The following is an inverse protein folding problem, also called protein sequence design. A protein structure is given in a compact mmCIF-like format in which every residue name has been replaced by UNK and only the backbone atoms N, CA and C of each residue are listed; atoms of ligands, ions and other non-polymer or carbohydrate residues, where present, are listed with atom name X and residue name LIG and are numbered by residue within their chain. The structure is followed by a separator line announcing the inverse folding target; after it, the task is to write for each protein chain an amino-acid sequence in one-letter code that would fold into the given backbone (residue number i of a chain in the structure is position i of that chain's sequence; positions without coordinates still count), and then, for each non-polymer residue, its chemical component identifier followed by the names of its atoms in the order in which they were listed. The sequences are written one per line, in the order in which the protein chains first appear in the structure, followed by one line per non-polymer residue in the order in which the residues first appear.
data_IF_930775340571
#
_entry.id   IF_930775340571
#
_cell.length_a   1.000
_cell.length_b   1.000
_cell.length_c   1.000
_cell.angle_alpha   90.00
_cell.angle_beta   90.00
_cell.angle_gamma   90.00
#
_symmetry.space_group_name_H-M   'P 1'
#
loop_
_entity.id
_entity.type
_entity.pdbx_description
1 polymer ?
#
# COMPACT_ATOMS: atom_id res chain seq x y z
N UNK A 1 -7.76 -17.64 16.00
CA UNK A 1 -6.90 -17.54 15.96
C UNK A 1 -6.54 -16.69 14.89
N UNK A 2 -5.75 -15.64 15.64
CA UNK A 2 -5.90 -14.62 14.33
C UNK A 2 -4.98 -15.01 13.68
N UNK A 3 -4.36 -15.10 12.20
CA UNK A 3 -3.52 -15.34 11.21
C UNK A 3 -2.03 -14.05 11.35
N UNK A 4 -1.86 -13.43 12.50
CA UNK A 4 -0.97 -12.47 12.38
C UNK A 4 0.23 -12.80 12.96
N UNK A 5 0.46 -14.50 12.27
CA UNK A 5 1.98 -15.39 13.00
C UNK A 5 2.54 -14.92 11.84
N UNK A 6 2.66 -13.94 10.88
CA UNK A 6 3.13 -13.80 9.35
C UNK A 6 4.38 -12.99 9.99
N UNK A 7 5.32 -13.66 10.11
CA UNK A 7 6.56 -12.88 10.00
C UNK A 7 6.80 -11.32 9.28
N UNK A 8 6.55 -10.64 10.77
CA UNK A 8 6.45 -9.66 10.97
C UNK A 8 8.08 -8.77 9.95
N UNK A 9 7.90 -7.90 9.35
CA UNK A 9 8.72 -7.27 8.86
C UNK A 9 10.31 -7.09 9.99
N UNK A 10 10.92 -7.25 9.94
CA UNK A 10 11.97 -7.14 11.14
C UNK A 10 12.97 -5.68 10.83
N UNK A 11 12.92 -4.74 11.78
CA UNK A 11 13.66 -3.60 11.74
C UNK A 11 14.78 -3.50 10.96
N UNK A 12 15.28 -3.10 10.23
CA UNK A 12 16.36 -2.64 8.58
C UNK A 12 16.51 -2.95 7.70
N UNK A 13 15.02 -4.44 7.82
CA UNK A 13 15.13 -5.24 6.43
C UNK A 13 14.49 -4.52 5.32
N UNK A 14 15.29 -4.41 4.24
CA UNK A 14 15.08 -3.48 2.85
C UNK A 14 13.98 -4.38 1.80
N UNK A 15 13.12 -4.19 0.96
CA UNK A 15 12.10 -4.94 -0.04
C UNK A 15 11.86 -4.02 -0.59
N UNK A 16 10.75 -4.25 -1.73
CA UNK A 16 10.36 -3.87 -2.72
C UNK A 16 8.89 -3.45 -2.24
N UNK A 17 8.64 -1.92 -3.04
CA UNK A 17 7.15 -1.45 -2.79
C UNK A 17 6.78 -1.03 -3.86
N UNK A 18 5.48 -1.07 -4.30
CA UNK A 18 4.56 -0.31 -5.49
C UNK A 18 3.48 0.06 -4.46
N UNK A 19 3.14 1.66 -5.44
CA UNK A 19 1.92 1.93 -4.90
C UNK A 19 1.13 2.15 -6.67
N UNK A 20 -0.05 1.53 -6.63
CA UNK A 20 -0.34 1.27 -7.87
C UNK A 20 -1.76 2.52 -7.92
N UNK A 21 -2.18 2.85 -8.83
CA UNK A 21 -3.37 4.05 -9.04
C UNK A 21 -4.80 2.75 -9.96
N UNK A 22 -5.24 2.67 -8.89
CA UNK A 22 -6.55 1.67 -9.71
C UNK A 22 -7.73 2.66 -10.19
N UNK A 23 -8.17 2.72 -11.10
CA UNK A 23 -9.46 3.10 -11.66
C UNK A 23 -10.53 1.73 -12.21
N UNK A 24 -11.21 1.11 -10.54
CA UNK A 24 -12.22 0.50 -10.85
C UNK A 24 -13.65 1.46 -10.68
N UNK A 25 -14.64 0.85 -10.53
CA UNK A 25 -15.93 1.15 -9.49
C UNK A 25 -15.69 2.99 -8.82
N UNK A 26 -14.94 2.92 -8.01
CA UNK A 26 -14.23 3.97 -7.49
C UNK A 26 -12.70 3.93 -7.65
N UNK A 27 -12.25 5.52 -8.30
CA UNK A 27 -10.77 5.28 -7.92
C UNK A 27 -10.26 5.81 -6.30
N UNK A 28 -8.87 4.58 -6.49
CA UNK A 28 -8.40 4.50 -5.54
C UNK A 28 -6.94 4.05 -5.54
N UNK A 29 -6.09 4.10 -4.56
CA UNK A 29 -4.45 3.48 -4.97
C UNK A 29 -4.42 2.22 -3.68
N UNK A 30 -3.29 1.36 -4.07
CA UNK A 30 -2.80 0.32 -3.81
C UNK A 30 -2.02 0.52 -3.42
N UNK A 31 -1.77 0.29 -1.87
CA UNK A 31 -0.32 0.48 -1.04
C UNK A 31 0.43 -0.94 -1.31
N UNK A 32 1.35 -1.50 -1.52
CA UNK A 32 1.91 -2.96 -1.87
C UNK A 32 3.43 -2.83 -0.95
N UNK A 33 3.47 -3.78 0.09
CA UNK A 33 4.49 -4.04 0.05
C UNK A 33 5.10 -5.42 0.51
N UNK A 34 6.09 -5.73 -0.13
CA UNK A 34 7.11 -6.84 -0.38
C UNK A 34 7.41 -7.94 0.74
N UNK A 35 6.91 -9.07 1.53
CA UNK A 35 7.55 -9.25 2.86
C UNK A 35 6.81 -10.83 2.57
N UNK A 36 7.33 -11.62 3.75
CA UNK A 36 7.29 -13.16 3.64
C UNK A 36 6.73 -13.93 2.35
N UNK A 37 7.56 -13.40 1.42
CA UNK A 37 7.25 -14.24 0.05
C UNK A 37 5.70 -14.09 -0.91
N UNK A 38 5.07 -12.68 -0.08
CA UNK A 38 3.76 -11.70 -0.85
C UNK A 38 3.64 -10.61 -0.82
N UNK A 39 3.03 -9.67 -1.55
CA UNK A 39 2.79 -8.23 -1.30
C UNK A 39 1.51 -7.98 0.18
N UNK A 40 1.74 -7.59 1.13
CA UNK A 40 1.35 -7.10 2.12
C UNK A 40 0.41 -5.73 1.39
N UNK A 41 -0.41 -6.28 1.42
CA UNK A 41 -1.94 -4.59 0.34
C UNK A 41 -2.37 -4.21 0.96
N UNK A 42 -2.78 -3.25 0.80
CA UNK A 42 -3.89 -1.77 1.44
C UNK A 42 -4.58 -1.15 0.36
N UNK A 43 -5.74 -0.97 0.28
CA UNK A 43 -6.34 0.03 -0.18
C UNK A 43 -6.03 1.26 -0.17
N UNK A 44 -6.02 2.57 -0.36
CA UNK A 44 -6.04 3.83 0.17
C UNK A 44 -7.01 5.01 -1.13
N UNK A 45 -8.33 4.73 -0.06
CA UNK A 45 -9.25 5.56 -1.05
C UNK A 45 -9.16 7.03 -0.97
N UNK A 46 -8.07 7.44 -0.13
CA UNK A 46 -7.67 8.78 -0.63
C UNK A 46 -6.59 8.91 -0.95
N UNK A 47 -5.59 8.03 -1.45
CA UNK A 47 -4.48 7.95 -2.11
C UNK A 47 -3.32 8.26 -0.67
N UNK A 48 -2.02 7.92 -0.72
CA UNK A 48 -1.25 7.81 0.27
C UNK A 48 -1.14 9.28 1.10
N UNK A 49 -1.33 9.64 1.97
CA UNK A 49 -1.03 11.00 2.98
C UNK A 49 0.17 11.67 2.23
N UNK A 50 0.07 13.12 2.39
CA UNK A 50 0.78 14.19 1.75
C UNK A 50 1.09 15.24 2.85
N UNK A 51 0.33 15.04 3.84
CA UNK A 51 0.40 16.31 4.91
C UNK A 51 0.40 15.51 6.43
N UNK A 52 1.07 15.49 6.78
CA UNK A 52 1.61 15.11 8.46
C UNK A 52 0.62 15.48 9.19
N UNK A 53 -0.61 16.07 8.99
CA UNK A 53 -0.91 16.55 10.03
C UNK A 53 -2.76 15.93 9.80
N UNK A 54 -2.51 15.16 8.57
CA UNK A 54 -3.72 14.46 8.43
C UNK A 54 -3.47 12.64 8.04
N UNK A 55 -4.19 11.75 8.93
CA UNK A 55 -4.57 10.38 8.92
C UNK A 55 -5.38 9.76 7.40
N UNK A 56 -4.91 9.43 6.89
CA UNK A 56 -5.75 8.51 5.58
C UNK A 56 -6.19 6.84 6.00
N UNK A 57 -7.31 6.87 5.49
CA UNK A 57 -7.91 5.67 5.58
C UNK A 57 -6.97 4.68 4.81
N UNK A 58 -6.44 3.37 5.29
CA UNK A 58 -5.95 2.45 4.75
C UNK A 58 -6.68 1.33 4.75
N UNK A 59 -7.25 0.77 4.24
CA UNK A 59 -8.11 -0.83 4.32
C UNK A 59 -7.12 -1.93 3.80
N UNK A 60 -7.37 -3.25 4.76
CA UNK A 60 -5.95 -4.36 4.31
C UNK A 60 -7.21 -4.98 3.61
N UNK A 61 -6.12 -5.34 2.38
CA UNK A 61 -6.94 -6.38 1.52
C UNK A 61 -5.82 -7.44 0.95
N UNK A 62 -6.51 -8.66 0.69
CA UNK A 62 -5.62 -9.92 0.56
C UNK A 62 -4.43 -9.70 0.25
N UNK A 63 -3.40 -10.63 0.41
CA UNK A 63 -2.00 -10.81 -0.30
C UNK A 63 -1.95 -10.96 -1.73
N UNK A 64 -1.37 -10.35 -1.91
CA UNK A 64 -0.77 -10.58 -3.84
C UNK A 64 0.52 -11.17 -3.48
N UNK A 65 0.52 -11.71 -4.74
CA UNK A 65 1.70 -13.01 -5.64
C UNK A 65 2.79 -11.56 -6.16
N UNK A 66 4.20 -12.26 -5.60
CA UNK A 66 5.17 -10.69 -6.09
C UNK A 66 5.01 -10.31 -7.33
N UNK A 67 4.60 -11.17 -8.51
CA UNK A 67 4.59 -10.74 -9.71
C UNK A 67 3.81 -9.62 -9.93
N UNK A 68 2.93 -9.44 -8.76
CA UNK A 68 1.85 -8.21 -8.80
C UNK A 68 2.86 -6.75 -8.53
N UNK A 69 3.66 -7.08 -8.73
CA UNK A 69 4.35 -5.73 -8.08
C UNK A 69 4.95 -4.88 -9.06
N UNK A 70 5.05 -5.58 -10.48
CA UNK A 70 5.14 -4.44 -11.88
C UNK A 70 4.37 -5.14 -12.19
N UNK A 71 3.21 -4.84 -12.14
CA UNK A 71 1.64 -5.02 -12.94
C UNK A 71 0.86 -4.45 -13.34
N UNK A 72 0.69 -4.03 -14.62
CA UNK A 72 0.02 -2.54 -15.13
C UNK A 72 -1.12 -3.78 -16.21
N UNK A 73 -2.37 -2.85 -16.21
CA UNK A 73 -3.62 -2.98 -16.36
C UNK A 73 -3.77 -1.68 -17.65
N UNK A 74 -3.23 -1.80 -18.78
CA UNK A 74 -3.69 -0.23 -19.87
C UNK A 74 -5.04 -0.15 -20.14
N UNK A 75 -5.68 -1.59 -19.90
CA UNK A 75 -7.02 -1.34 -20.75
C UNK A 75 -7.82 0.15 -20.63
N UNK A 76 -7.69 0.77 -21.69
CA UNK A 76 -8.64 1.84 -21.75
C UNK A 76 -9.89 2.21 -20.77
N UNK A 77 -10.34 2.94 -20.21
CA UNK A 77 -11.45 3.35 -18.62
C UNK A 77 -12.23 4.62 -19.45
N UNK A 78 -13.32 4.17 -19.84
CA UNK A 78 -14.28 5.19 -20.05
C UNK A 78 -14.83 5.68 -18.57
N UNK A 79 -15.05 6.91 -18.38
CA UNK A 79 -15.44 7.19 -17.35
C UNK A 79 -16.93 7.28 -17.24
N UNK A 80 -17.60 7.83 -18.32
CA UNK A 80 -18.96 7.77 -18.33
C UNK A 80 -19.23 6.30 -18.83
N UNK A 81 -19.08 5.41 -18.63
CA UNK A 81 -19.71 3.79 -18.92
C UNK A 81 -19.26 2.98 -17.78
N UNK A 82 -20.05 2.29 -16.47
CA UNK A 82 -20.14 2.15 -15.20
C UNK A 82 -19.65 0.67 -15.92
N UNK A 83 -19.37 -0.55 -17.37
CA UNK A 83 -19.22 -1.88 -16.88
C UNK A 83 -17.39 -1.31 -17.70
N UNK A 84 -17.22 0.06 -17.67
CA UNK A 84 -15.73 -0.21 -18.51
C UNK A 84 -15.16 -0.79 -17.67
N UNK A 85 -13.68 -1.44 -18.49
CA UNK A 85 -12.82 -2.17 -17.57
C UNK A 85 -11.91 -1.92 -16.57
N UNK A 86 -11.38 -2.10 -15.51
CA UNK A 86 -10.55 -1.63 -14.68
C UNK A 86 -9.49 -1.31 -15.50
N UNK A 87 -8.65 0.39 -15.19
CA UNK A 87 -7.23 0.32 -15.49
C UNK A 87 -6.60 0.52 -14.11
N UNK A 88 -5.39 -0.01 -13.95
CA UNK A 88 -4.17 -0.28 -12.63
C UNK A 88 -2.84 0.45 -13.45
N UNK A 89 -2.44 1.25 -13.29
CA UNK A 89 -0.68 1.77 -13.00
C UNK A 89 0.28 1.93 -12.21
N UNK A 90 0.76 1.78 -12.57
CA UNK A 90 2.56 2.13 -11.40
C UNK A 90 1.91 3.88 -10.84
N UNK A 91 1.37 4.02 -9.27
CA UNK A 91 2.09 5.58 -9.19
C UNK A 91 3.14 5.95 -8.90
N UNK A 92 3.69 5.00 -8.02
CA UNK A 92 5.37 5.07 -7.59
C UNK A 92 5.60 3.33 -7.04
N UNK A 93 6.63 3.64 -6.99
CA UNK A 93 7.77 1.99 -6.78
C UNK A 93 9.00 2.38 -6.75
N UNK A 94 9.63 1.71 -6.24
CA UNK A 94 11.17 1.43 -5.59
C UNK A 94 11.34 0.35 -4.61
N UNK A 95 11.94 1.07 -3.06
CA UNK A 95 11.86 0.01 -2.13
C UNK A 95 11.74 0.44 -0.92
N UNK A 96 11.56 0.28 0.10
CA UNK A 96 10.84 0.29 1.25
C UNK A 96 11.77 -0.85 2.68
N UNK A 97 11.75 0.38 3.55
CA UNK A 97 12.82 0.10 4.86
C UNK A 97 12.14 0.10 5.76
N UNK A 98 12.18 -1.24 7.00
CA UNK A 98 11.27 -1.06 8.30
C UNK A 98 11.88 -0.47 9.41
N UNK A 99 11.82 0.42 10.02
CA UNK A 99 12.60 1.30 10.56
C UNK A 99 11.51 0.78 12.35
N UNK A 100 10.40 -0.08 12.39
CA UNK A 100 10.00 -0.35 13.76
C UNK A 100 8.75 -0.65 13.51
N UNK A 101 8.68 -2.15 13.71
CA UNK A 101 7.33 -3.16 13.50
C UNK A 101 6.75 -3.62 15.34
N UNK A 102 5.97 -3.25 15.30
CA UNK A 102 4.33 -4.10 16.61
C UNK A 102 3.64 -4.40 16.27
N UNK A 103 2.81 -5.75 17.23
CA UNK A 103 1.54 -5.76 16.30
C UNK A 103 0.52 -5.20 15.67
N UNK A 104 0.79 -3.84 16.11
CA UNK A 104 -0.38 -2.78 15.86
C UNK A 104 0.11 -1.66 15.08
N UNK A 105 1.19 -1.72 14.92
CA UNK A 105 1.71 -0.20 13.64
C UNK A 105 3.29 -0.51 13.26
N UNK A 106 3.11 -0.75 12.01
CA UNK A 106 4.46 -0.83 11.86
C UNK A 106 4.89 1.02 11.18
N UNK A 107 6.09 1.36 10.93
CA UNK A 107 6.64 2.26 10.80
C UNK A 107 7.97 2.03 9.72
N UNK A 108 7.83 2.66 8.54
CA UNK A 108 8.44 2.31 7.53
C UNK A 108 9.04 3.66 6.65
N UNK A 109 10.26 3.92 5.83
CA UNK A 109 10.68 4.46 5.09
C UNK A 109 10.18 4.10 3.44
N UNK A 110 9.86 5.05 2.44
CA UNK A 110 9.62 4.46 1.26
C UNK A 110 10.45 5.37 0.49
N UNK A 111 11.23 4.69 -0.72
CA UNK A 111 12.18 5.38 -1.39
C UNK A 111 12.09 4.77 -2.84
N UNK A 112 11.20 5.85 -2.79
CA UNK A 112 10.66 5.66 -4.94
C UNK A 112 10.69 6.80 -5.92
N UNK A 113 10.61 6.38 -6.80
CA UNK A 113 10.84 7.35 -8.00
C UNK A 113 10.12 8.94 -8.28
N UNK A 114 8.67 8.92 -6.91
CA UNK A 114 8.23 10.02 -6.78
C UNK A 114 8.82 10.68 -5.93
N UNK A 115 10.16 10.36 -5.15
CA UNK A 115 10.72 10.99 -3.64
C UNK A 115 10.53 9.71 -2.45
N UNK A 116 11.43 10.17 -1.37
CA UNK A 116 11.29 9.26 -0.38
C UNK A 116 10.82 10.13 0.52
N UNK A 117 10.11 9.26 1.65
CA UNK A 117 9.15 9.64 2.90
C UNK A 117 9.00 8.84 3.89
N UNK A 118 8.64 8.81 5.09
CA UNK A 118 8.54 8.08 6.48
C UNK A 118 7.34 7.88 6.41
N UNK A 119 6.97 6.59 7.02
CA UNK A 119 4.77 6.58 7.10
C UNK A 119 4.91 5.69 8.24
N UNK A 120 3.88 5.71 8.99
CA UNK A 120 3.12 4.77 9.94
C UNK A 120 1.90 4.05 9.31
N UNK A 121 1.68 3.11 9.30
CA UNK A 121 0.70 2.17 9.22
C UNK A 121 -0.11 1.34 10.46
N UNK A 122 -1.22 2.14 10.53
CA UNK A 122 -1.55 1.84 12.24
C UNK A 122 -2.67 1.06 12.61
N UNK A 123 -2.94 -0.08 12.73
CA UNK A 123 -3.75 -1.14 13.42
C UNK A 123 -5.03 -0.47 14.16
N UNK A 124 -6.06 -0.17 13.70
CA UNK A 124 -7.42 0.41 14.90
C UNK A 124 -8.24 -1.06 14.75
N UNK A 125 -8.39 -1.73 14.34
CA UNK A 125 -9.06 -3.14 14.78
C UNK A 125 -9.71 -3.36 13.28
N UNK A 126 -10.17 -4.44 13.10
CA UNK A 126 -10.59 -5.52 11.85
C UNK A 126 -9.81 -5.48 10.80
N UNK A 127 -10.55 -5.20 9.31
CA UNK A 127 -9.47 -4.84 8.49
C UNK A 127 -9.10 -3.37 8.62
N UNK A 128 -9.39 -2.49 9.33
CA UNK A 128 -8.99 -1.06 9.60
C UNK A 128 -7.86 -0.75 9.96
N UNK A 129 -7.25 -0.25 8.99
CA UNK A 129 -5.90 0.90 9.24
C UNK A 129 -5.57 2.05 8.85
N UNK A 130 -5.01 3.11 9.46
CA UNK A 130 -4.59 4.24 9.20
C UNK A 130 -2.89 4.25 8.87
N UNK A 131 -3.13 5.50 7.41
CA UNK A 131 -1.90 5.46 7.04
C UNK A 131 -1.19 6.76 7.24
N UNK A 132 -0.34 7.13 7.55
CA UNK A 132 0.18 8.75 8.66
C UNK A 132 1.36 8.60 7.54
N UNK A 133 1.73 10.31 7.42
CA UNK A 133 3.07 10.95 6.96
C UNK A 133 3.62 11.06 7.96
N UNK A 134 5.10 10.65 8.34
CA UNK A 134 5.97 11.00 9.39
C UNK A 134 6.63 12.08 9.01
N UNK A 135 6.47 13.54 10.40
CA UNK A 135 7.05 14.91 10.12
C UNK A 135 9.00 14.58 10.10
#
# INVERSE_FOLDING_TARGET
MSEFSRVEPEPGSTARFVVHEHYATTHHFDLRLEGAGVLWSWALPKGVPTDPTENRLAVRVEDHGLDHVDFVDETPVDPDDPESPIRKSIWDTGTYTVVRATPNKVVFDLDGERGSASYALIHTGRDHWLMHLMA
#
